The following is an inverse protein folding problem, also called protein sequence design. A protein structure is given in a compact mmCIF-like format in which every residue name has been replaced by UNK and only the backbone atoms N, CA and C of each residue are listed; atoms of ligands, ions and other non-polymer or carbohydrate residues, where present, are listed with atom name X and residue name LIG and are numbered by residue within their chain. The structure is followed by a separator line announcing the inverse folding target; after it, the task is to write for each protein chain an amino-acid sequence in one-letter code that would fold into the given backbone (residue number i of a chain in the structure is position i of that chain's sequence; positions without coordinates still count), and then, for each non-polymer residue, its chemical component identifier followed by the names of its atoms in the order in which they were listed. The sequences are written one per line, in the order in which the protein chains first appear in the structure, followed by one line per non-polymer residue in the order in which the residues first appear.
data_IF_525139753160
#
_entry.id   IF_525139753160
#
_cell.length_a   1.000
_cell.length_b   1.000
_cell.length_c   1.000
_cell.angle_alpha   90.00
_cell.angle_beta   90.00
_cell.angle_gamma   90.00
#
_symmetry.space_group_name_H-M   'P 1'
#
loop_
_entity.id
_entity.type
_entity.pdbx_description
1 polymer ?
#
# COMPACT_ATOMS: atom_id res chain seq x y z
N UNK A 1 -5.22 -2.95 8.56
CA UNK A 1 -4.08 -3.61 8.61
C UNK A 1 -3.35 -3.53 7.92
N UNK A 2 -2.01 -2.54 8.35
CA UNK A 2 -1.20 -2.57 6.90
C UNK A 2 -0.43 -4.09 6.32
N UNK A 3 -0.20 -3.59 4.99
CA UNK A 3 0.66 -4.72 4.71
C UNK A 3 2.36 -4.68 5.04
N UNK A 4 3.21 -5.89 4.14
CA UNK A 4 4.15 -5.87 4.58
C UNK A 4 5.19 -4.39 4.79
N UNK A 5 4.83 -3.79 3.78
CA UNK A 5 6.06 -2.62 3.52
C UNK A 5 5.79 -1.28 4.63
N UNK A 6 4.79 -1.28 4.60
CA UNK A 6 4.08 -0.23 5.86
C UNK A 6 3.96 -0.47 7.51
N UNK A 7 4.06 -2.05 7.57
CA UNK A 7 3.92 -2.77 9.03
C UNK A 7 5.16 -2.51 9.36
N UNK A 8 6.46 -3.25 8.85
CA UNK A 8 7.76 -3.23 8.70
C UNK A 8 8.59 -2.12 8.52
N UNK A 9 8.78 -1.72 7.54
CA UNK A 9 9.62 -0.72 6.88
C UNK A 9 9.23 0.83 6.97
N UNK A 10 8.14 1.01 6.78
CA UNK A 10 7.75 2.33 6.82
C UNK A 10 6.25 2.70 7.40
N UNK A 11 5.96 2.60 9.01
CA UNK A 11 4.95 2.73 9.71
C UNK A 11 4.20 3.72 9.41
N UNK A 12 4.89 5.05 9.29
CA UNK A 12 4.57 6.80 9.13
C UNK A 12 3.58 6.60 7.81
N UNK A 13 3.90 5.96 6.81
CA UNK A 13 2.79 6.10 5.68
C UNK A 13 1.38 5.61 5.70
N UNK A 14 1.11 4.77 7.12
CA UNK A 14 0.05 3.97 7.05
C UNK A 14 -0.57 4.88 7.87
N UNK A 15 -0.11 5.40 8.66
CA UNK A 15 -0.36 5.90 9.98
C UNK A 15 -1.14 7.62 9.13
N UNK A 16 -0.10 8.19 8.33
CA UNK A 16 -0.89 9.29 7.18
C UNK A 16 -1.83 9.04 6.69
N UNK A 17 -1.69 8.17 5.95
CA UNK A 17 -2.95 6.99 5.19
C UNK A 17 -4.66 7.33 5.80
N UNK A 18 -4.42 6.63 7.41
CA UNK A 18 -5.19 6.65 8.23
C UNK A 18 -5.76 8.08 8.68
N UNK A 19 -5.40 9.34 8.45
CA UNK A 19 -5.58 10.61 8.60
C UNK A 19 -5.98 11.53 7.54
N UNK A 20 -5.60 10.57 6.33
CA UNK A 20 -6.03 11.54 5.19
C UNK A 20 -7.19 10.87 4.49
N UNK A 21 -7.52 9.50 4.23
CA UNK A 21 -8.49 8.90 3.36
C UNK A 21 -10.12 9.02 4.73
N UNK A 22 -10.84 9.59 3.84
CA UNK A 22 -12.26 9.55 4.00
C UNK A 22 -12.54 8.09 5.16
N UNK A 23 -13.55 8.11 5.68
CA UNK A 23 -14.07 6.73 6.56
C UNK A 23 -15.47 6.17 5.58
N UNK A 24 -16.07 5.48 5.71
CA UNK A 24 -17.75 5.29 4.89
C UNK A 24 -18.69 5.96 5.15
N UNK A 25 -18.59 6.43 7.01
CA UNK A 25 -19.29 7.38 7.09
C UNK A 25 -19.36 8.67 6.97
N UNK A 26 -18.39 9.41 6.88
CA UNK A 26 -17.48 10.27 5.89
C UNK A 26 -18.31 10.47 4.38
N UNK A 27 -18.16 9.59 3.81
CA UNK A 27 -18.54 9.90 2.20
C UNK A 27 -19.98 9.44 2.39
N UNK A 28 -21.00 8.69 3.66
CA UNK A 28 -22.05 8.45 2.70
C UNK A 28 -22.79 10.00 3.90
N UNK A 29 -22.21 11.16 4.23
CA UNK A 29 -22.61 12.43 4.68
C UNK A 29 -22.72 13.10 3.25
N UNK A 30 -22.11 12.70 2.28
CA UNK A 30 -21.97 13.23 0.91
C UNK A 30 -22.47 12.73 -0.32
N UNK A 31 -22.33 11.10 -0.33
CA UNK A 31 -23.20 10.65 -1.19
C UNK A 31 -24.45 9.59 -0.58
N UNK A 32 -25.38 9.60 -1.82
CA UNK A 32 -26.41 8.57 -1.79
C UNK A 32 -25.49 7.35 -2.30
N UNK A 33 -26.18 5.98 -2.16
CA UNK A 33 -26.12 4.61 -2.17
C UNK A 33 -24.66 4.33 -2.02
N UNK A 34 -23.68 4.21 -1.20
CA UNK A 34 -22.24 4.40 -1.22
C UNK A 34 -21.79 2.90 -0.96
N UNK A 35 -21.20 2.39 -2.05
CA UNK A 35 -20.39 0.53 -2.32
C UNK A 35 -19.10 0.62 -1.93
N UNK A 36 -18.56 -0.04 -1.22
CA UNK A 36 -17.32 -0.39 -1.32
C UNK A 36 -16.76 -2.13 -1.62
N UNK A 37 -16.21 -1.97 -2.11
CA UNK A 37 -15.94 -3.03 -2.43
C UNK A 37 -13.58 -3.50 -2.72
N UNK A 38 -13.27 -4.35 -1.93
CA UNK A 38 -11.96 -4.80 -2.13
C UNK A 38 -12.04 -4.76 -3.44
N UNK A 39 -10.43 -3.74 -3.69
CA UNK A 39 -9.61 -4.37 -5.14
C UNK A 39 -8.17 -4.82 -4.80
N UNK A 40 -8.23 -6.76 -4.61
CA UNK A 40 -6.98 -6.65 -4.62
C UNK A 40 -6.20 -6.06 -6.12
N UNK A 41 -4.86 -6.29 -5.50
CA UNK A 41 -3.54 -6.17 -6.37
C UNK A 41 -2.98 -7.10 -6.97
N UNK A 42 -2.89 -7.73 -8.76
CA UNK A 42 -2.30 -8.58 -9.14
C UNK A 42 -1.14 -8.28 -8.60
N UNK A 43 -0.07 -9.47 -8.84
CA UNK A 43 1.27 -9.95 -8.51
C UNK A 43 2.14 -9.31 -9.60
N UNK A 44 1.65 -9.19 -10.31
CA UNK A 44 2.08 -8.56 -12.00
C UNK A 44 1.71 -7.33 -12.68
N UNK A 45 0.99 -6.14 -11.67
CA UNK A 45 0.80 -4.92 -11.71
C UNK A 45 1.82 -4.41 -12.22
N UNK A 46 1.83 -3.67 -13.09
CA UNK A 46 2.94 -2.73 -13.53
C UNK A 46 2.33 -0.94 -13.58
N UNK A 47 1.46 -0.57 -13.06
CA UNK A 47 0.97 0.81 -12.87
C UNK A 47 1.84 1.31 -12.15
N UNK A 48 2.67 0.82 -11.20
CA UNK A 48 3.84 1.48 -10.22
C UNK A 48 3.04 2.55 -8.97
N UNK A 49 1.78 2.45 -9.27
CA UNK A 49 1.22 3.20 -8.09
C UNK A 49 2.24 2.09 -6.57
N UNK A 50 2.31 2.85 -5.18
CA UNK A 50 2.49 2.07 -4.13
C UNK A 50 2.69 0.69 -3.90
N UNK A 51 1.55 0.21 -3.96
CA UNK A 51 1.64 -0.91 -3.47
C UNK A 51 1.11 -2.15 -4.49
N UNK A 52 1.86 -1.59 -6.19
CA UNK A 52 2.02 -1.88 -7.15
C UNK A 52 2.77 -3.65 -7.04
N UNK A 53 4.31 -3.13 -6.56
CA UNK A 53 5.24 -4.16 -6.31
C UNK A 53 5.07 -4.98 -5.16
N UNK A 54 3.81 -5.49 -4.21
CA UNK A 54 4.07 -6.05 -3.16
C UNK A 54 4.61 -7.28 -3.23
N UNK A 55 4.48 -8.14 -4.47
CA UNK A 55 5.28 -9.25 -4.45
C UNK A 55 6.56 -9.34 -4.83
N UNK A 56 6.98 -8.09 -5.26
CA UNK A 56 8.18 -7.90 -5.87
C UNK A 56 9.16 -7.01 -5.09
N UNK A 57 9.56 -6.89 -3.66
CA UNK A 57 9.82 -6.14 -2.91
C UNK A 57 11.09 -5.49 -3.38
N UNK A 58 12.12 -5.90 -3.70
CA UNK A 58 13.44 -5.39 -4.32
C UNK A 58 13.30 -3.96 -5.27
N UNK A 59 11.98 -4.14 -6.27
CA UNK A 59 11.27 -2.54 -6.30
C UNK A 59 11.45 -1.61 -5.66
N UNK A 60 10.81 -1.51 -4.17
CA UNK A 60 11.62 -0.26 -3.34
C UNK A 60 12.88 0.02 -2.80
N UNK A 61 13.80 -0.58 -3.15
CA UNK A 61 14.33 -0.33 -3.35
C UNK A 61 15.01 0.84 -4.18
N UNK A 62 14.80 0.76 -5.39
CA UNK A 62 14.94 1.60 -6.50
C UNK A 62 14.66 2.72 -5.92
N UNK A 63 15.58 4.11 -6.17
CA UNK A 63 15.42 4.92 -6.27
C UNK A 63 14.40 5.77 -7.38
N UNK A 64 14.39 5.86 -8.56
CA UNK A 64 13.75 5.71 -9.33
C UNK A 64 12.23 5.34 -9.21
N UNK A 65 11.93 4.34 -8.62
CA UNK A 65 10.66 3.48 -8.39
C UNK A 65 9.92 4.67 -7.05
N UNK A 66 11.01 4.33 -5.91
CA UNK A 66 10.03 5.30 -4.66
C UNK A 66 9.82 6.90 -4.94
N UNK A 67 10.50 7.29 -6.48
CA UNK A 67 10.22 8.88 -7.15
C UNK A 67 8.93 8.91 -7.28
N UNK A 68 8.43 7.83 -7.83
CA UNK A 68 7.41 7.81 -8.44
C UNK A 68 6.08 7.47 -7.51
N UNK A 69 6.23 7.53 -6.71
CA UNK A 69 5.47 7.22 -5.36
C UNK A 69 5.16 8.30 -4.20
N UNK A 70 4.02 9.16 -4.24
CA UNK A 70 3.95 10.09 -3.28
C UNK A 70 3.63 10.20 -2.36
N UNK A 71 3.91 8.62 -1.09
CA UNK A 71 4.01 8.52 -0.02
C UNK A 71 5.56 8.64 0.87
N UNK A 72 6.65 7.95 -0.36
CA UNK A 72 7.84 8.22 0.12
C UNK A 72 8.29 9.89 0.03
N UNK A 73 7.81 10.72 -0.56
CA UNK A 73 8.22 12.16 -0.42
C UNK A 73 7.60 12.94 0.84
N UNK A 74 7.16 11.77 1.45
CA UNK A 74 6.55 12.90 3.02
C UNK A 74 7.36 12.28 3.84
N UNK A 75 8.33 11.40 3.39
CA UNK A 75 9.72 11.06 5.31
C UNK A 75 10.75 11.66 4.78
N UNK A 76 11.10 11.85 6.26
CA UNK A 76 12.24 13.12 5.84
C UNK A 76 13.73 11.88 5.81
N UNK A 77 13.64 10.57 5.97
CA UNK A 77 14.53 9.63 6.35
C UNK A 77 14.18 8.59 6.00
N UNK A 78 14.65 7.86 4.77
CA UNK A 78 14.04 6.53 4.27
C UNK A 78 15.00 5.50 4.93
N UNK A 79 16.64 6.02 5.23
CA UNK A 79 17.69 5.25 5.07
C UNK A 79 17.43 3.83 5.84
N UNK A 80 16.93 4.13 7.30
CA UNK A 80 16.94 3.60 8.25
C UNK A 80 15.61 2.10 7.60
N UNK A 81 14.34 2.32 6.94
CA UNK A 81 13.34 1.45 6.56
C UNK A 81 13.99 0.55 5.39
N UNK A 82 14.75 1.02 4.33
CA UNK A 82 15.62 0.78 3.12
C UNK A 82 16.85 -0.23 3.60
N UNK A 83 17.79 0.31 4.55
CA UNK A 83 18.48 -1.06 4.64
C UNK A 83 17.89 -2.02 5.64
N UNK A 84 16.74 -1.80 6.38
CA UNK A 84 16.32 -2.87 6.67
C UNK A 84 15.72 -3.79 5.57
N UNK A 85 14.88 -3.58 4.69
CA UNK A 85 14.48 -4.05 3.55
C UNK A 85 15.43 -4.83 3.19
N UNK A 86 16.78 -4.16 2.76
CA UNK A 86 17.91 -4.67 2.12
C UNK A 86 18.09 -5.98 2.76
N UNK A 87 18.57 -5.68 3.72
CA UNK A 87 18.99 -6.26 4.76
C UNK A 87 18.35 -8.19 4.53
N UNK A 88 16.83 -7.65 4.81
CA UNK A 88 15.74 -8.74 5.17
C UNK A 88 16.06 -8.96 3.94
N UNK A 89 15.67 -8.86 2.82
CA UNK A 89 15.74 -9.09 1.30
C UNK A 89 16.92 -10.37 1.63
N UNK A 90 18.32 -9.82 1.90
CA UNK A 90 19.54 -10.81 1.38
C UNK A 90 19.43 -11.69 2.47
N UNK A 91 18.96 -11.67 3.97
CA UNK A 91 18.81 -12.86 4.51
C UNK A 91 18.06 -13.61 4.60
N UNK A 92 16.90 -13.75 3.65
CA UNK A 92 15.36 -14.05 3.50
C UNK A 92 14.51 -13.79 4.69
N UNK A 93 14.90 -13.19 5.34
CA UNK A 93 13.65 -12.96 6.48
C UNK A 93 12.30 -12.30 5.95
N UNK A 94 12.66 -11.43 5.04
CA UNK A 94 11.25 -11.14 4.22
C UNK A 94 10.23 -12.15 3.80
N UNK A 95 10.85 -13.00 3.34
CA UNK A 95 10.13 -14.60 2.44
C UNK A 95 9.75 -15.05 3.57
N UNK A 96 10.56 -14.89 5.11
CA UNK A 96 10.09 -15.86 5.87
C UNK A 96 8.90 -15.55 6.92
N UNK A 97 9.13 -14.31 6.66
CA UNK A 97 7.45 -13.78 7.65
C UNK A 97 6.67 -12.98 6.38
N UNK A 98 6.95 -12.92 5.24
CA UNK A 98 6.09 -13.03 4.55
C UNK A 98 5.05 -14.04 3.57
N UNK A 99 5.73 -15.66 3.97
CA UNK A 99 5.61 -16.71 2.91
C UNK A 99 3.75 -17.04 2.67
N UNK A 100 3.11 -16.23 3.58
CA UNK A 100 1.40 -16.50 3.22
C UNK A 100 1.37 -15.87 2.02
N UNK A 101 2.17 -14.73 1.63
CA UNK A 101 1.40 -14.06 0.08
C UNK A 101 2.61 -14.94 -0.71
N UNK A 102 3.51 -15.72 -1.16
CA UNK A 102 4.50 -15.94 -1.83
C UNK A 102 4.08 -16.91 -3.08
N UNK A 103 2.92 -17.38 -2.67
CA UNK A 103 2.02 -18.26 -3.55
C UNK A 103 0.57 -17.61 -4.05
N UNK A 104 0.44 -15.92 -3.49
CA UNK A 104 -0.91 -15.46 -4.21
C UNK A 104 -0.58 -14.74 -5.24
N UNK A 105 -1.34 -14.58 -6.16
CA UNK A 105 -1.73 -14.40 -7.40
C UNK A 105 -2.29 -12.27 -7.24
N UNK A 106 -2.81 -12.81 -6.07
CA UNK A 106 -3.32 -10.69 -5.97
C UNK A 106 -3.42 -10.69 -3.92
N UNK A 107 -3.09 -10.03 -4.01
CA UNK A 107 -3.52 -9.11 -2.50
C UNK A 107 -3.86 -8.26 -1.91
N UNK A 108 -5.06 -8.28 -1.18
CA UNK A 108 -5.86 -6.81 -0.37
C UNK A 108 -4.61 -6.09 0.39
N UNK A 109 -4.18 -5.02 -0.17
CA UNK A 109 -3.10 -3.83 0.34
C UNK A 109 -4.16 -2.78 0.95
N UNK A 110 -5.61 -3.17 0.80
CA UNK A 110 -6.76 -1.74 1.20
C UNK A 110 -6.89 -0.74 0.47
N UNK A 111 -7.09 -0.99 -1.04
CA UNK A 111 -7.47 -0.41 -2.28
C UNK A 111 -8.58 -1.19 -2.41
N UNK A 112 -9.57 0.38 -2.16
CA UNK A 112 -10.77 -0.19 -2.47
C UNK A 112 -11.89 0.53 -3.66
N UNK A 113 -12.53 0.04 -4.35
CA UNK A 113 -13.07 0.61 -5.34
C UNK A 113 -14.75 1.00 -4.42
N UNK A 114 -15.04 2.04 -5.36
CA UNK A 114 -16.22 2.75 -4.25
C UNK A 114 -16.77 3.67 -5.19
N UNK A 115 -18.54 2.97 -5.01
CA UNK A 115 -18.78 3.93 -6.42
C UNK A 115 -20.40 4.11 -5.12
N UNK A 116 -20.53 5.50 -6.27
CA UNK A 116 -22.00 6.54 -5.09
C UNK A 116 -22.67 7.42 -6.42
N UNK A 117 -23.96 7.39 -5.82
CA UNK A 117 -24.67 7.83 -6.75
C UNK A 117 -24.10 9.43 -5.93
N UNK A 118 -24.27 10.93 -6.76
CA UNK A 118 -24.26 11.93 -6.34
C UNK A 118 -26.04 12.05 -5.94
N UNK A 119 -25.67 13.43 -4.84
CA UNK A 119 -27.03 13.66 -4.10
C UNK A 119 -27.33 15.20 -5.09
N UNK A 120 -28.05 14.80 -5.62
CA UNK A 120 -28.90 15.86 -6.00
C UNK A 120 -30.17 16.22 -5.07
N UNK A 121 -29.52 17.90 -4.68
CA UNK A 121 -30.19 18.55 -3.88
C UNK A 121 -31.61 18.66 -4.15
#
# INVERSE_FOLDING_TARGET
EPFWLTRDYFPEIHEMDRQIFPDLDELNEYFDEVTMRPLPIPSDCQDGFFAAFWKRPEAYLSHQVRQSMSPFSKIKDLSAGLQKLEDDLASGVWAKNNHAILDSSSLDVGYRLISAKVRNG
#
